data_IF_949193571871
#
_entry.id   IF_949193571871
#
_cell.length_a   1.000
_cell.length_b   1.000
_cell.length_c   1.000
_cell.angle_alpha   90.00
_cell.angle_beta   90.00
_cell.angle_gamma   90.00
#
_symmetry.space_group_name_H-M   'P 1'
#
loop_
_entity.id
_entity.type
_entity.pdbx_description
1 polymer ?
#
# COMPACT_ATOMS: atom_id res chain seq x y z
N UNK A 1 27.25 20.76 -2.53
CA UNK A 1 26.60 19.45 -2.08
C UNK A 1 26.09 18.53 -0.60
N UNK A 2 26.74 18.87 0.44
CA UNK A 2 26.62 18.21 1.62
C UNK A 2 25.36 19.30 2.18
N UNK A 3 24.71 20.03 2.08
CA UNK A 3 23.61 20.70 3.05
C UNK A 3 22.26 20.17 2.11
N UNK A 4 22.37 20.08 0.84
CA UNK A 4 21.18 19.88 -0.31
C UNK A 4 20.78 17.76 0.25
N UNK A 5 21.97 16.96 0.72
CA UNK A 5 21.64 15.88 0.99
C UNK A 5 21.21 15.98 2.68
N UNK A 6 21.80 16.87 3.72
CA UNK A 6 20.93 17.42 5.15
C UNK A 6 19.79 17.22 4.65
N UNK A 7 19.40 18.27 3.84
CA UNK A 7 18.06 18.93 3.49
C UNK A 7 17.46 17.63 3.68
N UNK A 8 17.25 16.72 2.51
CA UNK A 8 16.77 15.57 1.56
C UNK A 8 15.82 14.70 2.83
N UNK A 9 17.47 14.61 4.08
CA UNK A 9 17.51 13.43 4.75
C UNK A 9 16.64 13.92 6.08
N UNK A 10 16.30 15.13 6.01
CA UNK A 10 15.82 15.78 7.37
C UNK A 10 14.02 15.92 6.86
N UNK A 11 14.14 16.39 5.65
CA UNK A 11 12.74 15.90 4.88
C UNK A 11 12.36 14.46 4.94
N UNK A 12 12.66 13.75 4.85
CA UNK A 12 12.51 12.11 4.25
C UNK A 12 12.41 11.31 6.33
N UNK A 13 12.81 12.13 7.04
CA UNK A 13 12.75 12.10 8.50
C UNK A 13 11.85 12.44 9.64
N UNK A 14 11.87 13.66 8.80
CA UNK A 14 10.29 14.76 9.08
C UNK A 14 9.07 13.93 8.02
N UNK A 15 8.53 13.27 7.24
CA UNK A 15 7.86 12.63 6.39
C UNK A 15 7.76 11.57 6.86
N UNK A 16 8.76 10.95 7.29
CA UNK A 16 8.92 9.32 7.95
C UNK A 16 7.68 9.64 9.29
N UNK A 17 7.89 10.69 10.21
CA UNK A 17 7.78 11.14 11.94
C UNK A 17 6.40 11.90 11.44
N UNK A 18 5.89 12.30 10.08
CA UNK A 18 4.52 12.72 9.60
C UNK A 18 3.34 11.45 9.60
N UNK A 19 4.33 10.18 8.52
CA UNK A 19 3.95 9.15 8.60
C UNK A 19 3.40 8.44 9.51
N UNK A 20 4.37 8.12 10.23
CA UNK A 20 4.21 7.52 11.92
C UNK A 20 3.19 7.81 12.71
N UNK A 21 2.82 9.52 12.74
CA UNK A 21 1.69 9.98 13.36
C UNK A 21 0.65 9.52 12.58
N UNK A 22 0.57 10.09 11.36
CA UNK A 22 -0.50 9.38 10.83
C UNK A 22 -0.95 7.63 10.61
N UNK A 23 -0.26 7.30 11.28
CA UNK A 23 -0.45 4.98 10.95
C UNK A 23 -0.82 4.81 12.76
N UNK A 24 -1.14 5.75 13.54
CA UNK A 24 -1.78 5.45 14.68
C UNK A 24 -3.35 5.59 14.85
N UNK A 25 -3.84 5.50 13.90
CA UNK A 25 -5.83 5.77 13.85
C UNK A 25 -6.15 4.06 13.98
N UNK A 26 -6.56 4.66 15.13
CA UNK A 26 -7.61 3.10 15.59
C UNK A 26 -8.51 2.66 15.01
N UNK A 27 -8.31 1.60 14.78
CA UNK A 27 -9.06 0.66 13.61
C UNK A 27 -10.21 0.03 14.11
N UNK A 28 -10.62 0.23 15.60
CA UNK A 28 -11.97 -0.14 16.41
C UNK A 28 -12.50 0.84 16.36
N UNK A 29 -12.70 2.61 15.76
CA UNK A 29 -13.72 3.55 16.10
C UNK A 29 -14.20 3.30 15.00
N UNK A 30 -15.22 4.46 15.02
CA UNK A 30 -16.34 4.66 13.73
C UNK A 30 -15.00 5.93 12.75
N UNK A 31 -15.72 6.12 11.81
CA UNK A 31 -15.14 7.03 10.79
C UNK A 31 -15.76 8.72 11.37
N UNK A 32 -15.34 9.44 11.97
CA UNK A 32 -16.09 10.50 12.42
C UNK A 32 -15.38 11.66 11.71
N UNK A 33 -16.17 12.53 11.04
CA UNK A 33 -15.27 13.76 10.67
C UNK A 33 -14.60 14.66 11.71
N UNK A 34 -14.90 14.62 12.83
CA UNK A 34 -14.33 15.60 13.23
C UNK A 34 -13.12 15.31 14.34
N UNK A 35 -13.12 13.93 14.65
CA UNK A 35 -11.60 13.15 15.13
C UNK A 35 -10.76 13.11 14.44
N UNK A 36 -10.79 13.06 13.39
CA UNK A 36 -9.80 12.45 12.21
C UNK A 36 -8.45 12.90 12.54
N UNK A 37 -7.64 11.97 12.57
CA UNK A 37 -6.09 13.37 12.36
C UNK A 37 -5.64 13.52 10.87
N UNK A 38 -4.73 14.26 10.85
CA UNK A 38 -4.09 15.04 9.67
C UNK A 38 -4.31 13.71 8.21
N UNK A 39 -4.20 12.28 8.53
CA UNK A 39 -3.74 11.42 7.41
C UNK A 39 -5.55 10.81 7.34
N UNK A 40 -6.16 10.90 7.98
CA UNK A 40 -7.32 10.37 8.26
C UNK A 40 -8.17 11.96 7.50
N UNK A 41 -8.02 12.59 7.59
CA UNK A 41 -8.50 14.23 7.05
C UNK A 41 -8.28 13.72 5.37
N UNK A 42 -6.99 13.70 4.86
CA UNK A 42 -6.33 13.76 3.49
C UNK A 42 -6.59 12.96 2.95
N UNK A 43 -6.38 11.32 3.35
CA UNK A 43 -6.51 10.24 2.68
C UNK A 43 -8.13 9.06 3.15
N UNK A 44 -8.33 8.69 4.56
CA UNK A 44 -9.42 8.51 4.59
C UNK A 44 -10.84 8.45 4.68
N UNK A 45 -11.10 9.88 4.58
CA UNK A 45 -12.16 10.55 4.58
C UNK A 45 -12.84 10.44 3.53
N UNK A 46 -11.81 11.16 2.53
CA UNK A 46 -12.12 11.35 1.06
C UNK A 46 -12.13 9.97 -0.09
N UNK A 47 -11.92 8.84 0.98
CA UNK A 47 -11.90 7.87 0.03
C UNK A 47 -13.21 7.06 0.58
N UNK A 48 -13.47 7.41 1.97
CA UNK A 48 -14.75 6.72 2.65
C UNK A 48 -16.14 7.83 2.03
N UNK A 49 -15.70 8.85 1.47
CA UNK A 49 -16.63 9.20 0.88
C UNK A 49 -17.06 9.46 -0.75
N UNK A 50 -16.09 8.88 -1.24
CA UNK A 50 -16.20 8.19 -2.83
C UNK A 50 -16.80 6.92 -2.73
N UNK A 51 -16.32 6.26 -1.41
CA UNK A 51 -17.19 4.77 -1.68
C UNK A 51 -18.54 4.90 -0.89
N UNK A 52 -18.97 5.41 -0.10
CA UNK A 52 -20.28 5.39 0.33
C UNK A 52 -20.89 6.23 -1.24
N UNK A 53 -20.30 6.99 -1.40
CA UNK A 53 -21.26 7.81 -2.89
C UNK A 53 -21.49 6.80 -4.00
N UNK A 54 -20.85 6.29 -4.25
CA UNK A 54 -20.44 5.43 -5.68
C UNK A 54 -21.59 3.81 -5.03
N UNK A 55 -21.61 3.69 -3.39
CA UNK A 55 -22.52 2.39 -2.59
C UNK A 55 -23.62 2.85 -2.85
N UNK A 56 -24.12 4.08 -2.55
CA UNK A 56 -25.54 4.26 -2.48
C UNK A 56 -25.91 4.35 -4.00
N UNK A 57 -25.17 4.84 -5.27
CA UNK A 57 -25.65 5.30 -6.32
C UNK A 57 -26.07 3.93 -6.73
N UNK A 58 -25.21 2.67 -6.25
CA UNK A 58 -25.69 0.95 -6.66
C UNK A 58 -26.20 0.47 -5.40
N UNK A 59 -27.33 0.94 -5.31
CA UNK A 59 -28.20 0.40 -4.15
C UNK A 59 -27.63 -0.35 -2.99
N UNK A 60 -26.85 0.71 -2.11
CA UNK A 60 -26.20 0.54 -1.21
C UNK A 60 -25.22 -0.66 -1.29
N UNK A 61 -24.26 -0.59 -2.07
CA UNK A 61 -23.87 -2.48 -2.71
C UNK A 61 -22.60 -1.76 -2.34
N UNK A 62 -22.14 -2.58 -0.50
CA UNK A 62 -20.58 -2.34 -0.27
C UNK A 62 -19.70 -2.72 -1.52
N UNK A 63 -19.51 -3.82 -2.03
CA UNK A 63 -18.54 -4.12 -2.99
C UNK A 63 -18.56 -3.66 -4.29
N UNK A 64 -19.89 -3.39 -4.32
CA UNK A 64 -19.16 -1.94 -6.02
C UNK A 64 -18.37 -1.02 -5.48
N UNK A 65 -19.12 -0.31 -4.14
CA UNK A 65 -18.67 0.72 -3.82
C UNK A 65 -17.01 0.56 -3.50
N UNK A 66 -16.80 -0.22 -3.19
CA UNK A 66 -15.08 -0.34 -2.80
C UNK A 66 -14.49 -1.11 -4.49
N UNK A 67 -15.05 -1.79 -5.31
CA UNK A 67 -14.29 -1.99 -6.69
C UNK A 67 -13.98 -0.64 -7.65
N UNK A 68 -15.14 0.10 -7.28
CA UNK A 68 -14.93 1.55 -8.43
C UNK A 68 -14.32 2.34 -7.34
N UNK A 69 -14.24 2.35 -6.14
CA UNK A 69 -13.18 3.57 -5.06
C UNK A 69 -11.82 3.07 -5.62
N UNK A 70 -11.38 1.66 -5.67
CA UNK A 70 -9.70 1.04 -6.18
C UNK A 70 -10.08 1.53 -7.47
N UNK A 71 -10.67 1.63 -8.55
CA UNK A 71 -10.07 1.78 -9.63
C UNK A 71 -9.88 3.34 -9.86
N UNK A 72 -10.68 3.86 -9.56
CA UNK A 72 -10.47 5.70 -9.03
C UNK A 72 -9.23 5.70 -8.49
N UNK A 73 -8.93 4.85 -7.05
CA UNK A 73 -7.56 5.68 -6.41
C UNK A 73 -6.61 5.07 -7.55
N UNK A 74 -6.62 4.02 -8.19
CA UNK A 74 -5.83 3.30 -9.22
C UNK A 74 -5.21 4.73 -10.26
N UNK A 75 -6.22 4.51 -10.81
CA UNK A 75 -6.04 5.69 -11.96
C UNK A 75 -5.39 6.88 -11.51
N UNK A 76 -5.42 7.23 -10.41
CA UNK A 76 -5.09 8.77 -10.04
C UNK A 76 -3.76 8.57 -9.75
N UNK A 77 -2.91 7.01 -8.99
CA UNK A 77 -1.97 6.83 -8.43
C UNK A 77 -1.34 5.78 -9.60
N UNK A 78 -1.44 5.46 -10.72
CA UNK A 78 -1.30 5.12 -12.00
C UNK A 78 0.30 5.76 -12.18
N UNK A 79 0.31 6.92 -12.20
CA UNK A 79 1.71 7.30 -12.62
C UNK A 79 2.78 7.22 -11.82
N UNK A 80 2.47 7.24 -10.33
CA UNK A 80 3.23 6.64 -9.05
C UNK A 80 3.38 5.47 -9.52
N UNK A 81 2.63 4.09 -9.87
CA UNK A 81 2.47 2.39 -9.81
C UNK A 81 3.60 2.64 -11.50
N UNK A 82 3.21 3.26 -12.61
CA UNK A 82 4.24 2.84 -13.16
C UNK A 82 5.84 2.92 -13.32
N UNK A 83 5.97 4.39 -12.15
CA UNK A 83 7.45 4.37 -12.09
C UNK A 83 7.71 3.07 -10.93
N UNK A 84 6.88 2.67 -10.22
CA UNK A 84 7.52 2.22 -9.14
C UNK A 84 7.48 0.38 -9.98
N UNK A 85 6.37 0.38 -10.65
CA UNK A 85 6.52 -0.89 -11.59
C UNK A 85 8.19 -1.13 -12.57
N UNK A 86 8.00 0.00 -13.51
CA UNK A 86 9.83 -0.23 -14.01
C UNK A 86 10.98 0.02 -13.14
N UNK A 87 10.95 0.38 -12.31
CA UNK A 87 12.35 -0.01 -11.38
C UNK A 87 12.37 -1.64 -10.74
N UNK A 88 11.39 -2.35 -10.52
CA UNK A 88 10.92 -3.70 -10.48
C UNK A 88 11.46 -4.76 -11.58
N UNK A 89 10.78 -3.93 -12.10
CA UNK A 89 11.34 -4.88 -13.73
C UNK A 89 12.79 -4.63 -14.21
N UNK A 90 13.46 -3.77 -13.88
CA UNK A 90 14.55 -3.65 -13.68
C UNK A 90 15.39 -4.35 -12.83
N UNK A 91 15.10 -4.54 -11.40
CA UNK A 91 15.44 -5.44 -10.62
C UNK A 91 15.52 -6.67 -10.84
N UNK A 92 14.53 -7.12 -11.49
CA UNK A 92 13.86 -8.37 -12.18
C UNK A 92 15.36 -9.12 -13.11
N UNK A 93 15.51 -7.86 -14.00
CA UNK A 93 16.42 -8.06 -14.99
C UNK A 93 17.97 -8.03 -14.55
N UNK A 94 18.53 -7.17 -13.37
CA UNK A 94 19.31 -7.72 -12.37
C UNK A 94 19.95 -8.92 -11.78
N UNK A 95 18.88 -9.45 -11.85
CA UNK A 95 18.63 -10.52 -10.38
C UNK A 95 19.59 -11.39 -11.09
N UNK A 96 19.93 -12.59 -12.27
CA UNK A 96 20.78 -12.95 -12.38
C UNK A 96 22.00 -12.32 -12.56
N UNK A 97 22.65 -11.55 -12.49
CA UNK A 97 24.17 -10.85 -12.29
C UNK A 97 24.47 -11.00 -10.71
N UNK A 98 23.09 -10.16 -10.26
CA UNK A 98 23.25 -9.92 -8.46
C UNK A 98 23.39 -11.96 -7.96
N UNK A 99 22.47 -12.89 -8.34
CA UNK A 99 23.07 -13.96 -8.16
C UNK A 99 24.49 -14.41 -8.44
N UNK A 100 24.92 -13.97 -9.43
CA UNK A 100 26.58 -14.54 -9.75
C UNK A 100 27.35 -14.01 -8.60
N UNK A 101 27.17 -12.28 -8.34
CA UNK A 101 27.96 -11.83 -7.94
C UNK A 101 27.78 -12.61 -6.09
N UNK A 102 26.92 -13.07 -5.70
CA UNK A 102 26.27 -13.74 -4.81
C UNK A 102 27.30 -14.98 -4.44
N UNK A 103 27.16 -15.82 -5.45
CA UNK A 103 27.71 -16.95 -5.68
C UNK A 103 29.14 -17.15 -5.91
N UNK A 104 30.13 -16.11 -6.15
CA UNK A 104 31.54 -15.42 -6.05
C UNK A 104 31.81 -15.57 -4.51
N UNK A 105 31.06 -14.60 -3.67
CA UNK A 105 30.97 -14.21 -2.28
C UNK A 105 30.68 -15.59 -1.40
N UNK A 106 29.75 -16.55 -2.18
CA UNK A 106 28.93 -17.50 -1.47
C UNK A 106 30.15 -18.21 -0.34
N UNK A 107 29.79 -18.53 1.09
CA UNK A 107 31.10 -19.30 2.26
C UNK A 107 31.76 -18.17 2.56
N UNK A 108 32.09 -16.74 2.10
CA UNK A 108 33.49 -16.36 2.38
C UNK A 108 32.68 -15.16 3.49
N UNK A 109 33.00 -15.39 4.93
CA UNK A 109 32.83 -14.61 6.04
C UNK A 109 33.41 -13.41 6.59
N UNK A 110 34.94 -13.01 5.72
CA UNK A 110 35.71 -12.17 6.48
C UNK A 110 34.71 -10.63 5.91
N UNK A 111 35.39 -9.69 6.88
CA UNK A 111 34.63 -8.73 6.67
C UNK A 111 34.99 -7.77 5.20
N UNK A 112 36.20 -8.21 5.07
CA UNK A 112 36.31 -7.01 3.71
C UNK A 112 35.99 -8.00 2.70
N UNK A 113 35.33 -9.88 2.12
CA UNK A 113 34.65 -9.81 1.62
C UNK A 113 33.08 -9.65 1.21
N UNK A 114 32.50 -9.46 2.13
CA UNK A 114 31.00 -8.68 2.56
C UNK A 114 31.52 -7.05 2.06
N UNK A 115 32.45 -6.53 2.05
CA UNK A 115 32.69 -5.33 1.53
C UNK A 115 33.28 -5.09 0.47
N UNK A 116 33.63 -6.09 0.02
CA UNK A 116 33.82 -6.27 -1.70
C UNK A 116 32.38 -6.94 -2.39
N UNK A 117 31.47 -7.68 -1.77
CA UNK A 117 30.33 -7.87 -1.93
C UNK A 117 29.50 -6.97 -2.73
N UNK A 118 29.54 -5.70 -1.81
CA UNK A 118 28.64 -4.72 -1.37
C UNK A 118 28.70 -3.93 -2.56
N UNK A 119 30.31 -3.58 -2.52
CA UNK A 119 30.93 -2.92 -3.26
C UNK A 119 30.61 -3.55 -4.89
N UNK A 120 30.60 -4.16 -5.37
CA UNK A 120 30.21 -5.47 -6.76
C UNK A 120 28.89 -5.27 -6.78
N UNK A 121 27.97 -5.18 -5.72
CA UNK A 121 26.54 -5.16 -5.43
C UNK A 121 26.23 -3.93 -6.20
N UNK A 122 26.77 -2.62 -5.63
CA UNK A 122 26.67 -1.85 -6.09
C UNK A 122 26.60 -1.26 -7.20
N UNK A 123 27.73 -2.02 -7.94
CA UNK A 123 28.00 -1.38 -9.24
C UNK A 123 27.14 -2.12 -10.10
N UNK A 124 26.81 -3.28 -9.80
CA UNK A 124 25.54 -3.74 -10.63
C UNK A 124 24.82 -2.99 -10.82
N UNK A 125 24.07 -3.05 -9.68
CA UNK A 125 22.85 -1.56 -9.70
C UNK A 125 22.70 -0.30 -10.20
N UNK A 126 24.45 -0.08 -10.32
CA UNK A 126 24.32 1.25 -11.71
C UNK A 126 24.70 1.15 -12.76
N UNK A 127 25.33 -0.50 -13.21
CA UNK A 127 24.83 -0.79 -14.79
C UNK A 127 23.28 -0.60 -15.08
N UNK A 128 22.45 -1.28 -13.81
CA UNK A 128 20.96 -1.36 -14.44
C UNK A 128 20.40 0.15 -14.35
N UNK A 129 21.10 0.82 -14.32
CA UNK A 129 20.34 2.49 -14.23
C UNK A 129 19.23 2.08 -12.29
N UNK A 130 19.24 1.46 -11.35
CA UNK A 130 18.50 1.19 -10.19
C UNK A 130 19.22 2.63 -9.45
N UNK A 131 18.16 3.35 -9.88
CA UNK A 131 18.98 4.50 -8.41
C UNK A 131 17.98 4.03 -7.21
N UNK A 132 18.78 4.65 -6.35
CA UNK A 132 18.33 4.80 -4.76
C UNK A 132 17.27 5.06 -4.15
N UNK A 133 16.65 6.17 -5.34
CA UNK A 133 15.52 6.58 -5.24
C UNK A 133 14.05 5.39 -5.59
N UNK A 134 14.68 4.60 -6.44
CA UNK A 134 13.87 3.90 -6.40
C UNK A 134 13.43 2.43 -5.56
N UNK A 135 14.23 2.37 -4.33
CA UNK A 135 13.61 1.92 -2.78
C UNK A 135 12.89 2.64 -2.38
N UNK A 136 12.56 4.07 -2.99
CA UNK A 136 11.59 4.89 -2.26
C UNK A 136 10.57 4.62 -2.84
N UNK A 137 10.40 4.63 -4.02
CA UNK A 137 8.82 4.55 -4.46
C UNK A 137 7.60 3.46 -3.89
N UNK A 138 8.28 2.29 -3.75
CA UNK A 138 7.28 1.23 -2.69
C UNK A 138 6.96 1.52 -1.59
N UNK A 139 7.18 2.12 -1.11
CA UNK A 139 7.26 3.14 0.25
C UNK A 139 6.00 4.17 0.31
N UNK A 140 5.72 4.42 -1.03
CA UNK A 140 4.85 5.47 -1.42
C UNK A 140 3.39 5.19 -1.27
N UNK A 141 3.68 3.74 -1.35
CA UNK A 141 2.33 2.77 -1.60
C UNK A 141 2.06 2.41 -0.46
N UNK A 142 2.65 2.22 0.37
CA UNK A 142 2.23 1.59 2.06
C UNK A 142 0.85 2.57 2.29
N UNK A 143 1.03 3.89 2.31
CA UNK A 143 0.70 4.91 3.22
C UNK A 143 -0.94 4.89 2.05
N UNK A 144 -1.33 4.32 0.94
CA UNK A 144 -2.08 4.51 0.01
C UNK A 144 -3.60 3.07 0.54
N UNK A 145 -2.08 2.19 0.92
CA UNK A 145 -2.97 0.41 1.36
C UNK A 145 -3.39 0.58 2.38
N UNK A 146 -2.74 1.27 3.55
CA UNK A 146 -3.08 1.65 4.75
C UNK A 146 -4.20 2.35 4.95
N UNK A 147 -4.78 3.42 4.16
CA UNK A 147 -5.72 4.28 4.10
C UNK A 147 -6.98 3.59 3.40
N UNK A 148 -6.67 3.07 2.53
CA UNK A 148 -7.92 1.72 2.43
C UNK A 148 -8.24 0.95 3.38
N UNK A 149 -7.44 0.29 3.59
CA UNK A 149 -7.21 -0.64 4.94
C UNK A 149 -8.74 -0.53 5.94
N UNK A 150 -7.79 1.15 6.24
CA UNK A 150 -8.56 2.09 7.60
C UNK A 150 -10.09 2.40 7.20
N UNK A 151 -10.50 2.56 5.79
CA UNK A 151 -11.87 3.10 5.41
C UNK A 151 -12.41 1.71 5.46
N UNK A 152 -12.00 0.73 4.35
CA UNK A 152 -12.55 -1.11 4.57
C UNK A 152 -13.00 -1.09 6.40
N UNK A 153 -12.30 -1.20 7.23
CA UNK A 153 -12.11 -1.39 8.67
C UNK A 153 -13.36 -0.94 9.13
N UNK A 154 -13.30 0.07 8.67
CA UNK A 154 -14.45 1.28 9.73
C UNK A 154 -15.36 1.66 9.13
N UNK A 155 -15.80 1.45 8.24
CA UNK A 155 -17.13 2.31 7.21
C UNK A 155 -18.17 1.13 7.27
N UNK A 156 -18.44 0.28 8.53
CA UNK A 156 -19.18 -0.52 8.75
C UNK A 156 -19.94 -0.32 10.20
N UNK A 157 -18.84 0.45 11.18
CA UNK A 157 -18.83 0.53 12.58
C UNK A 157 -20.36 1.32 12.59
N UNK A 158 -21.21 1.02 13.31
CA UNK A 158 -22.49 1.35 13.52
C UNK A 158 -22.13 2.89 14.44
N UNK A 159 -22.37 3.93 14.21
CA UNK A 159 -22.49 5.26 14.42
C UNK A 159 -21.13 5.72 14.04
N UNK A 160 -20.89 5.55 12.77
CA UNK A 160 -19.99 5.69 12.03
C UNK A 160 -20.73 6.88 10.67
N UNK A 161 -20.40 8.34 9.93
CA UNK A 161 -20.76 9.02 9.14
C UNK A 161 -21.31 8.27 8.21
N UNK A 162 -21.07 7.26 7.69
CA UNK A 162 -20.91 6.42 6.24
C UNK A 162 -21.68 4.76 6.87
N UNK A 163 -21.57 4.73 7.52
CA UNK A 163 -22.17 3.31 8.07
C UNK A 163 -23.60 2.95 7.48
N UNK A 164 -24.38 3.90 7.11
CA UNK A 164 -26.17 3.53 6.98
C UNK A 164 -25.99 3.82 5.30
N UNK A 165 -24.63 3.96 4.50
CA UNK A 165 -24.74 4.15 3.20
C UNK A 165 -24.18 2.51 2.36
N UNK A 166 -23.67 1.68 3.45
CA UNK A 166 -23.29 0.65 3.30
C UNK A 166 -24.37 -0.70 3.59
N UNK A 167 -25.84 -0.70 3.25
CA UNK A 167 -26.66 -1.77 3.87
C UNK A 167 -26.17 -3.22 3.02
N UNK A 168 -26.22 -2.98 1.85
CA UNK A 168 -26.22 -4.40 1.30
C UNK A 168 -24.51 -4.85 1.18
N UNK A 169 -24.23 -6.38 2.24
CA UNK A 169 -23.59 -6.28 2.65
C UNK A 169 -23.20 -7.97 1.90
N UNK A 170 -23.78 -8.17 0.91
CA UNK A 170 -23.54 -9.84 0.45
C UNK A 170 -22.90 -9.48 -1.48
N UNK A 171 -21.80 -9.76 -1.07
CA UNK A 171 -21.00 -10.22 -2.67
C UNK A 171 -21.06 -11.58 -3.21
N UNK A 172 -21.20 -11.97 -3.86
CA UNK A 172 -21.09 -13.41 -4.74
C UNK A 172 -21.38 -13.85 -3.54
N UNK A 173 -22.22 -14.28 -2.95
CA UNK A 173 -23.33 -14.77 -1.77
C UNK A 173 -22.46 -14.92 -0.43
N UNK A 174 -21.47 -14.07 -0.23
CA UNK A 174 -20.92 -13.73 0.48
C UNK A 174 -20.75 -12.53 1.64
N UNK A 175 -21.20 -13.02 2.59
CA UNK A 175 -21.33 -11.96 3.82
C UNK A 175 -20.41 -11.20 4.13
N UNK A 176 -19.98 -9.92 4.07
CA UNK A 176 -18.77 -9.08 3.80
C UNK A 176 -18.89 -8.32 5.21
N UNK A 177 -19.36 -8.74 6.36
CA UNK A 177 -19.93 -8.41 7.17
C UNK A 177 -18.50 -8.96 8.40
N UNK A 178 -18.76 -10.32 8.18
CA UNK A 178 -17.68 -11.25 8.39
C UNK A 178 -16.18 -10.81 7.41
N UNK A 179 -16.53 -10.71 6.57
CA UNK A 179 -15.07 -10.50 5.58
C UNK A 179 -14.82 -8.79 6.30
N UNK A 180 -15.21 -8.35 6.92
CA UNK A 180 -14.54 -6.76 7.49
C UNK A 180 -13.33 -7.38 8.48
N UNK A 181 -13.32 -8.19 8.90
CA UNK A 181 -11.46 -8.64 8.72
C UNK A 181 -10.90 -8.98 7.26
N UNK A 182 -9.60 -7.99 7.33
CA UNK A 182 -9.39 -7.84 5.77
C UNK A 182 -7.75 -9.02 6.13
N UNK A 183 -7.86 -9.40 6.91
CA UNK A 183 -7.07 -10.81 7.43
C UNK A 183 -7.86 -12.21 7.22
N UNK A 184 -9.61 -12.22 7.01
CA UNK A 184 -10.35 -13.56 6.91
C UNK A 184 -9.99 -12.89 5.03
N UNK A 185 -9.99 -12.42 4.29
CA UNK A 185 -10.10 -11.80 2.97
C UNK A 185 -8.49 -12.43 2.23
N UNK A 186 -7.65 -12.36 3.00
CA UNK A 186 -6.23 -12.12 2.51
C UNK A 186 -5.81 -13.60 3.26
N UNK A 187 -6.47 -14.14 4.21
CA UNK A 187 -5.54 -14.69 5.16
C UNK A 187 -6.44 -16.11 4.78
N UNK A 188 -8.00 -16.21 4.61
CA UNK A 188 -8.47 -17.44 4.38
C UNK A 188 -8.22 -17.76 3.12
N UNK A 189 -7.37 -18.51 2.89
CA UNK A 189 -6.66 -19.93 1.83
C UNK A 189 -7.54 -20.81 1.91
N UNK A 190 -9.25 -20.67 1.39
CA UNK A 190 -10.05 -21.56 1.61
C UNK A 190 -10.29 -20.85 -0.14
N UNK A 191 -9.66 -20.81 -0.97
CA UNK A 191 -10.36 -21.50 -2.26
C UNK A 191 -11.32 -20.85 -2.94
N UNK A 192 -11.71 -19.27 -2.37
CA UNK A 192 -12.64 -18.80 -3.04
C UNK A 192 -12.41 -17.57 -3.82
N UNK A 193 -12.66 -17.99 -5.38
CA UNK A 193 -12.52 -17.34 -6.20
C UNK A 193 -12.14 -15.58 -6.20
N UNK A 194 -13.46 -15.28 -5.38
CA UNK A 194 -13.74 -14.02 -5.12
C UNK A 194 -12.94 -13.40 -4.36
N UNK A 195 -12.45 -14.16 -3.31
CA UNK A 195 -11.20 -13.23 -2.18
C UNK A 195 -10.05 -13.75 -3.44
N UNK A 196 -9.76 -13.83 -4.53
CA UNK A 196 -8.30 -13.65 -5.33
C UNK A 196 -8.58 -12.78 -6.22
N UNK A 197 -9.86 -12.91 -6.79
CA UNK A 197 -10.55 -11.19 -7.51
C UNK A 197 -10.61 -10.28 -6.91
N UNK A 198 -10.71 -10.25 -5.55
CA UNK A 198 -11.28 -8.97 -4.70
C UNK A 198 -9.30 -8.45 -4.55
N UNK A 199 -8.56 -9.58 -3.77
CA UNK A 199 -7.22 -9.20 -3.68
C UNK A 199 -6.11 -8.59 -5.03
N UNK A 200 -6.35 -9.34 -6.70
CA UNK A 200 -6.09 -9.02 -7.43
C UNK A 200 -6.64 -7.38 -7.73
N UNK A 201 -7.99 -7.31 -7.59
CA UNK A 201 -8.43 -5.94 -7.89
C UNK A 201 -7.81 -4.89 -6.90
N UNK A 202 -7.38 -4.94 -5.66
CA UNK A 202 -7.25 -4.17 -4.27
C UNK A 202 -5.80 -4.60 -4.19
N UNK A 203 -4.82 -5.59 -4.37
CA UNK A 203 -3.52 -5.60 -4.49
C UNK A 203 -2.91 -5.42 -5.55
#
# INVERSE_FOLDING_TARGET
>A
MKNHKKVLSLFVLAGLLVFLSGCSGDITKPIVVSEGNWFEWILVIPIAWVMSFFAQLLNNSFAMGIIITTIIVRTIAWPIYAKSNDLSIKMAVAQPEMQRVQAKYAGRKDPESQQKMQMETMAVYKKYGINFMGCLMPFLQMPLFLAMYQVVQRIWITGGTYADSVTNKMFLGINLENAGNFGAIVGQGKGDLAGWILAIIVG
#
